data_IF_125386627088
#
_entry.id   IF_125386627088
#
_cell.length_a   1.000
_cell.length_b   1.000
_cell.length_c   1.000
_cell.angle_alpha   90.00
_cell.angle_beta   90.00
_cell.angle_gamma   90.00
#
_symmetry.space_group_name_H-M   'P 1'
#
loop_
_entity.id
_entity.type
_entity.pdbx_description
1 polymer ?
#
# COMPACT_ATOMS: atom_id res chain seq x y z
N UNK A 1 6.55 -17.58 -1.73
CA UNK A 1 6.38 -15.95 -1.69
C UNK A 1 5.63 -15.36 -2.06
N UNK A 2 5.70 -15.35 -3.31
CA UNK A 2 4.85 -14.47 -4.93
C UNK A 2 3.49 -15.02 -4.47
N UNK A 3 2.79 -15.91 -4.33
CA UNK A 3 1.22 -15.77 -4.25
C UNK A 3 0.60 -14.82 -3.53
N UNK A 4 0.96 -15.36 -1.73
CA UNK A 4 0.56 -14.55 -1.04
C UNK A 4 0.52 -12.98 -1.39
N UNK A 5 1.53 -12.34 -1.74
CA UNK A 5 1.77 -11.03 -2.55
C UNK A 5 0.55 -10.47 -3.62
N UNK A 6 0.27 -11.42 -4.53
CA UNK A 6 -0.29 -11.81 -5.68
C UNK A 6 -1.86 -11.67 -5.17
N UNK A 7 -2.35 -12.35 -4.08
CA UNK A 7 -3.36 -12.40 -3.42
C UNK A 7 -4.07 -10.86 -3.04
N UNK A 8 -3.12 -10.63 -1.76
CA UNK A 8 -2.94 -9.29 -1.26
C UNK A 8 -3.33 -7.93 -2.02
N UNK A 9 -2.52 -8.22 -2.97
CA UNK A 9 -2.60 -7.08 -3.78
C UNK A 9 -4.18 -6.76 -4.98
N UNK A 10 -4.65 -8.05 -5.10
CA UNK A 10 -5.68 -8.23 -5.50
C UNK A 10 -6.92 -7.14 -4.61
N UNK A 11 -6.51 -8.51 -3.18
CA UNK A 11 -7.87 -7.86 -2.36
C UNK A 11 -7.50 -6.30 -1.93
N UNK A 12 -6.38 -5.77 -2.00
CA UNK A 12 -6.46 -4.45 -1.92
C UNK A 12 -6.48 -3.36 -2.65
N UNK A 13 -6.60 -4.01 -3.71
CA UNK A 13 -6.65 -3.24 -5.58
C UNK A 13 -8.85 -3.70 -5.36
N UNK A 14 -8.85 -4.61 -4.72
CA UNK A 14 -10.83 -4.38 -5.03
C UNK A 14 -10.98 -3.54 -4.00
N UNK A 15 -10.83 -3.53 -2.73
CA UNK A 15 -11.31 -3.07 -1.25
C UNK A 15 -11.22 -1.52 -1.59
N UNK A 16 -10.25 -0.81 -2.11
CA UNK A 16 -9.53 0.60 -2.00
C UNK A 16 -9.80 1.13 -4.12
N UNK A 17 -10.94 0.56 -4.62
CA UNK A 17 -11.40 0.20 -6.13
C UNK A 17 -11.73 2.09 -6.51
N UNK A 18 -10.90 2.44 -7.29
CA UNK A 18 -10.70 3.61 -7.96
C UNK A 18 -10.00 4.59 -6.94
N UNK A 19 -9.41 4.26 -5.41
CA UNK A 19 -8.51 4.63 -4.89
C UNK A 19 -7.11 5.03 -5.37
N UNK A 20 -6.86 3.41 -5.40
CA UNK A 20 -5.69 3.12 -5.55
C UNK A 20 -4.85 2.52 -6.72
N UNK A 21 -3.64 2.69 -7.78
CA UNK A 21 -3.42 1.85 -8.83
C UNK A 21 -3.22 0.56 -8.34
N UNK A 22 -2.78 0.24 -9.19
CA UNK A 22 -2.06 -1.82 -9.14
C UNK A 22 -0.73 -1.26 -8.64
N UNK A 23 0.34 -0.81 -8.42
CA UNK A 23 0.85 -0.32 -8.01
C UNK A 23 1.28 0.27 -6.33
N UNK A 24 0.46 0.78 -5.93
CA UNK A 24 -0.13 1.15 -4.82
C UNK A 24 -0.61 0.29 -3.70
N UNK A 25 -1.25 -0.80 -4.56
CA UNK A 25 -1.77 -1.78 -3.94
C UNK A 25 -0.74 -2.70 -3.87
N UNK A 26 0.00 -2.84 -4.47
CA UNK A 26 1.67 -4.12 -4.58
C UNK A 26 2.15 -3.49 -3.42
N UNK A 27 2.51 -2.06 -3.31
CA UNK A 27 3.11 -1.97 -2.25
C UNK A 27 3.49 -2.15 -1.11
N UNK A 28 1.67 -1.89 -1.07
CA UNK A 28 0.79 -1.89 0.30
C UNK A 28 0.88 -3.47 0.97
N UNK A 29 0.80 -4.16 0.03
CA UNK A 29 1.29 -5.70 -0.01
C UNK A 29 2.32 -5.89 0.87
N UNK A 30 3.53 -5.76 -0.13
CA UNK A 30 4.66 -6.25 0.06
C UNK A 30 5.14 -5.19 1.71
N UNK A 31 4.50 -3.91 2.05
CA UNK A 31 4.67 -3.47 3.80
C UNK A 31 4.00 -4.53 4.27
N UNK A 32 2.65 -4.55 4.24
CA UNK A 32 1.65 -5.44 5.19
C UNK A 32 2.31 -7.09 5.61
N UNK A 33 2.90 -7.86 4.54
CA UNK A 33 3.65 -8.44 4.69
C UNK A 33 5.18 -8.85 5.05
N UNK A 34 6.37 -7.19 5.08
CA UNK A 34 6.72 -7.18 5.67
C UNK A 34 6.65 -6.94 7.33
N UNK A 35 5.55 -6.22 7.67
CA UNK A 35 5.39 -5.39 8.81
C UNK A 35 5.94 -4.01 8.78
N UNK A 36 6.26 -3.94 7.70
CA UNK A 36 7.45 -2.48 7.19
C UNK A 36 6.67 -1.42 7.43
N UNK A 37 6.88 -0.34 7.49
CA UNK A 37 6.42 1.17 7.41
C UNK A 37 6.83 1.90 6.15
N UNK A 38 5.91 2.20 5.89
CA UNK A 38 5.81 2.62 4.31
C UNK A 38 5.98 3.99 4.37
N UNK A 39 6.88 4.79 3.53
CA UNK A 39 7.63 6.04 3.91
C UNK A 39 6.90 6.18 2.21
N UNK A 40 6.50 7.51 2.14
CA UNK A 40 5.44 8.28 0.78
C UNK A 40 5.37 9.37 0.66
N UNK A 41 5.64 10.51 0.04
CA UNK A 41 5.37 11.76 -0.03
C UNK A 41 3.96 11.68 -0.73
N UNK A 42 2.98 10.68 -1.28
CA UNK A 42 1.94 10.78 -1.69
C UNK A 42 0.77 10.85 -0.45
N UNK A 43 0.03 11.81 0.06
CA UNK A 43 -0.37 12.09 0.98
C UNK A 43 -2.05 10.72 1.03
N UNK A 44 -2.67 10.60 0.45
CA UNK A 44 -3.28 9.85 0.09
C UNK A 44 -3.12 8.27 0.10
N UNK A 45 -2.14 7.98 -0.54
CA UNK A 45 -1.30 6.85 0.19
C UNK A 45 -1.06 6.42 1.68
N UNK A 46 -0.81 7.26 2.22
CA UNK A 46 0.22 7.91 3.55
C UNK A 46 -1.42 7.76 4.54
N UNK A 47 -2.64 7.79 4.03
CA UNK A 47 -3.66 7.67 5.12
C UNK A 47 -4.71 6.33 4.91
N UNK A 48 -4.28 5.42 4.01
CA UNK A 48 -4.77 4.21 4.12
C UNK A 48 -4.20 3.13 5.14
N UNK A 49 -5.41 2.92 6.18
CA UNK A 49 -4.94 2.63 7.55
C UNK A 49 -4.87 1.17 7.22
N UNK A 50 -4.28 0.42 6.21
CA UNK A 50 -3.77 -1.27 6.20
C UNK A 50 -2.35 -1.40 6.89
N UNK A 51 -1.70 0.13 6.68
CA UNK A 51 0.00 -0.32 6.98
C UNK A 51 -0.03 1.02 8.18
N UNK A 52 1.18 0.85 8.91
CA UNK A 52 2.13 2.15 9.34
C UNK A 52 2.53 2.89 8.36
N UNK A 53 2.22 3.95 7.69
CA UNK A 53 2.83 4.73 7.25
C UNK A 53 3.07 6.60 7.51
N UNK A 54 4.49 6.62 7.31
CA UNK A 54 5.15 8.55 7.27
C UNK A 54 5.36 8.76 6.08
N UNK A 55 4.30 10.22 5.97
CA UNK A 55 4.45 10.95 4.88
C UNK A 55 5.52 12.14 5.18
N UNK A 56 5.90 12.20 4.02
CA UNK A 56 6.77 13.41 3.78
C UNK A 56 6.53 14.18 2.91
N UNK A 57 6.14 15.63 3.42
CA UNK A 57 5.89 16.61 1.90
C UNK A 57 7.26 17.24 1.51
N UNK A 58 7.77 16.88 -0.04
CA UNK A 58 8.50 17.55 -0.73
C UNK A 58 8.24 18.92 -0.99
N UNK A 59 8.90 20.04 -1.31
CA UNK A 59 8.44 21.32 -1.69
C UNK A 59 8.45 21.10 -2.97
#
# INVERSE_FOLDING_TARGET
>A
MSWKLTELTGLLKCKYRGKLSLVDACILAVASLKKATLLTADKDLAEIGEVKAKHFSIP
#
